data_IF_160640088418
#
_entry.id   IF_160640088418
#
_cell.length_a   1.000
_cell.length_b   1.000
_cell.length_c   1.000
_cell.angle_alpha   90.00
_cell.angle_beta   90.00
_cell.angle_gamma   90.00
#
_symmetry.space_group_name_H-M   'P 1'
#
loop_
_entity.id
_entity.type
_entity.pdbx_description
1 polymer ?
#
# COMPACT_ATOMS: atom_id res chain seq x y z
N UNK A 1 7.46 69.82 0.07
CA UNK A 1 8.77 68.76 0.77
C UNK A 1 7.47 67.74 1.90
N UNK A 2 6.62 66.73 1.54
CA UNK A 2 5.86 65.90 1.84
C UNK A 2 5.80 64.68 1.09
N UNK A 3 5.96 64.19 0.07
CA UNK A 3 5.38 63.63 -0.87
C UNK A 3 6.51 61.91 -0.79
N UNK A 4 7.83 61.89 -0.13
CA UNK A 4 8.96 61.11 0.02
C UNK A 4 8.51 60.13 1.26
N UNK A 5 7.80 60.15 1.91
CA UNK A 5 7.44 59.21 3.09
C UNK A 5 6.61 57.94 2.76
N UNK A 6 5.51 57.82 1.50
CA UNK A 6 4.60 56.84 1.38
C UNK A 6 5.01 55.99 0.75
N UNK A 7 5.92 56.24 -0.29
CA UNK A 7 6.55 55.19 -1.11
C UNK A 7 7.31 54.17 -0.28
N UNK A 8 8.01 54.64 0.91
CA UNK A 8 8.65 53.78 1.13
C UNK A 8 8.14 52.48 2.48
N UNK A 9 6.76 52.95 3.09
CA UNK A 9 5.89 52.00 3.47
C UNK A 9 5.15 51.15 2.76
N UNK A 10 5.08 51.47 1.82
CA UNK A 10 4.62 50.50 0.68
C UNK A 10 5.26 49.08 -0.20
N UNK A 11 6.89 49.75 0.45
CA UNK A 11 7.93 48.65 -0.46
C UNK A 11 8.43 47.56 0.90
N UNK A 12 8.07 48.23 2.08
CA UNK A 12 8.14 47.45 3.29
C UNK A 12 7.33 46.73 4.19
N UNK A 13 6.09 46.64 3.65
CA UNK A 13 4.74 45.68 3.36
C UNK A 13 4.85 44.49 2.48
N UNK A 14 5.62 44.72 1.88
CA UNK A 14 5.45 44.24 -0.20
C UNK A 14 6.45 43.37 -0.10
N UNK A 15 7.99 43.50 0.99
CA UNK A 15 8.60 42.88 1.67
C UNK A 15 8.56 41.28 2.20
N UNK A 16 7.51 42.04 3.54
CA UNK A 16 7.42 41.34 4.63
C UNK A 16 6.52 40.12 4.20
N UNK A 17 5.69 40.62 2.84
CA UNK A 17 4.58 39.09 2.97
C UNK A 17 4.86 37.85 2.02
N UNK A 18 6.33 38.48 1.74
CA UNK A 18 7.01 37.29 0.74
C UNK A 18 7.65 36.38 1.11
N UNK A 19 7.70 36.19 2.85
CA UNK A 19 8.64 35.02 3.45
C UNK A 19 7.57 34.41 4.21
N UNK A 20 6.58 34.33 3.69
CA UNK A 20 5.65 33.35 4.54
C UNK A 20 5.01 32.09 3.86
N UNK A 21 5.75 32.30 2.58
CA UNK A 21 5.43 30.25 1.80
C UNK A 21 6.44 29.55 2.46
N UNK A 22 6.46 29.10 3.72
CA UNK A 22 7.35 27.85 4.07
C UNK A 22 6.56 27.17 3.46
N UNK A 23 6.43 26.16 2.35
CA UNK A 23 6.20 24.80 1.86
C UNK A 23 6.99 24.28 2.64
N UNK A 24 5.86 23.62 3.61
CA UNK A 24 6.23 22.09 4.47
C UNK A 24 6.39 21.21 3.24
N UNK A 25 8.21 21.22 2.90
CA UNK A 25 8.51 19.87 2.51
C UNK A 25 8.03 18.69 3.60
N UNK A 26 7.58 18.08 3.62
CA UNK A 26 7.25 16.43 4.50
C UNK A 26 8.52 15.90 3.93
N UNK A 27 9.17 16.03 4.96
CA UNK A 27 10.30 14.95 4.57
C UNK A 27 10.04 13.51 4.77
N UNK A 28 10.28 12.85 3.58
CA UNK A 28 10.17 11.24 2.77
C UNK A 28 11.03 10.73 3.94
N UNK A 29 10.29 9.65 4.92
CA UNK A 29 11.43 8.72 5.61
C UNK A 29 11.67 7.77 4.52
N UNK A 30 13.02 7.42 4.72
CA UNK A 30 13.27 5.96 4.34
C UNK A 30 13.84 4.82 4.91
N UNK A 31 13.14 3.29 5.01
CA UNK A 31 13.46 2.49 6.01
C UNK A 31 13.97 1.79 4.83
N UNK A 32 15.64 1.19 4.89
CA UNK A 32 15.98 0.24 4.21
C UNK A 32 16.59 -0.70 4.55
N UNK A 33 16.85 -1.76 3.98
CA UNK A 33 17.21 -3.45 4.42
C UNK A 33 16.48 -4.58 4.31
N UNK A 34 17.44 -5.42 4.46
CA UNK A 34 16.31 -6.76 4.33
C UNK A 34 15.17 -6.98 4.99
N UNK A 35 14.26 -7.37 4.27
CA UNK A 35 12.51 -7.29 4.52
C UNK A 35 12.21 -8.98 5.40
N UNK A 36 11.55 -9.33 6.09
CA UNK A 36 10.99 -10.20 6.46
C UNK A 36 9.21 -10.05 6.71
N UNK A 37 8.27 -10.92 5.75
CA UNK A 37 7.09 -10.88 5.84
C UNK A 37 6.87 -11.18 7.01
N UNK A 38 5.89 -10.45 7.41
CA UNK A 38 5.07 -11.04 8.82
C UNK A 38 3.77 -11.57 8.12
N UNK A 39 3.26 -11.01 6.87
CA UNK A 39 2.02 -10.80 6.74
C UNK A 39 1.47 -10.30 4.84
N UNK A 40 0.58 -10.58 4.39
CA UNK A 40 0.88 -10.43 2.89
C UNK A 40 0.56 -8.62 2.44
N UNK A 41 0.19 -8.04 3.74
CA UNK A 41 0.35 -6.21 3.45
C UNK A 41 1.65 -6.17 4.79
N UNK A 42 1.97 -6.64 5.48
CA UNK A 42 3.06 -6.14 6.51
C UNK A 42 4.40 -7.25 6.45
N UNK A 43 5.24 -6.13 6.63
CA UNK A 43 6.55 -6.63 6.53
C UNK A 43 7.73 -6.38 7.67
N UNK A 44 8.44 -6.42 7.86
CA UNK A 44 9.20 -6.32 8.87
C UNK A 44 11.09 -5.44 8.27
N UNK A 45 11.40 -4.46 8.01
CA UNK A 45 12.84 -4.53 8.56
C UNK A 45 13.77 -4.01 9.11
N UNK A 46 14.47 -4.37 10.32
CA UNK A 46 15.21 -4.41 11.45
C UNK A 46 13.87 -4.90 12.69
N UNK A 47 14.35 -3.50 13.08
CA UNK A 47 12.93 -3.29 14.19
C UNK A 47 11.72 -2.90 14.02
N UNK A 48 11.77 -2.13 12.53
CA UNK A 48 10.58 -1.40 12.20
C UNK A 48 9.32 -2.10 11.92
N UNK A 49 8.36 -2.28 11.51
CA UNK A 49 6.85 -3.26 10.93
C UNK A 49 6.19 -1.98 10.34
N UNK A 50 6.59 -2.33 9.17
CA UNK A 50 5.56 -1.53 8.04
C UNK A 50 4.34 -2.07 7.74
N UNK A 51 3.16 -1.56 7.64
CA UNK A 51 1.60 -1.89 6.14
C UNK A 51 2.54 -0.77 5.42
N UNK A 52 1.90 -1.78 3.82
CA UNK A 52 1.65 -1.63 2.80
C UNK A 52 0.73 -0.56 2.53
N UNK A 53 1.08 0.92 2.39
CA UNK A 53 -0.51 1.22 2.19
C UNK A 53 -1.03 1.42 1.01
N UNK A 54 -2.08 1.74 1.44
CA UNK A 54 -3.30 1.86 -0.46
C UNK A 54 -3.63 0.75 -0.19
N UNK A 55 -3.21 -0.58 0.27
CA UNK A 55 -3.56 -2.02 -0.14
C UNK A 55 -4.00 -2.82 0.94
N UNK A 56 -5.03 -3.58 1.03
CA UNK A 56 -5.59 -4.51 1.62
C UNK A 56 -5.58 -5.90 1.75
N UNK A 57 -4.59 -6.54 2.23
CA UNK A 57 -4.63 -8.16 1.60
C UNK A 57 -5.64 -8.82 2.75
N UNK A 58 -5.97 -10.40 1.83
CA UNK A 58 -6.93 -11.31 2.67
C UNK A 58 -5.96 -11.56 3.92
N UNK A 59 -6.86 -11.77 5.23
CA UNK A 59 -5.92 -12.32 6.57
C UNK A 59 -5.80 -13.67 6.69
N UNK A 60 -4.33 -14.14 7.55
CA UNK A 60 -4.19 -15.25 7.10
C UNK A 60 -4.55 -16.49 6.98
N UNK A 61 -5.77 -16.44 7.97
CA UNK A 61 -7.24 -17.65 7.76
C UNK A 61 -8.16 -17.49 7.16
N UNK A 62 -8.05 -15.98 6.34
CA UNK A 62 -9.14 -16.20 5.45
C UNK A 62 -9.37 -17.14 4.22
N UNK A 63 -10.83 -18.08 4.08
CA UNK A 63 -10.71 -18.59 3.15
C UNK A 63 -11.69 -17.82 1.97
N UNK A 64 -10.96 -18.56 0.50
CA UNK A 64 -11.22 -18.14 -0.32
C UNK A 64 -12.13 -19.31 -1.17
N UNK A 65 -12.74 -19.01 -2.56
CA UNK A 65 -12.62 -20.47 -3.36
C UNK A 65 -11.72 -20.10 -4.60
N UNK A 66 -11.09 -21.08 -5.10
CA UNK A 66 -11.21 -20.93 -6.90
C UNK A 66 -11.02 -22.06 -7.70
N UNK A 67 -11.37 -21.64 -8.78
CA UNK A 67 -11.46 -23.34 -9.59
C UNK A 67 -10.69 -23.60 -9.75
N UNK A 68 -11.04 -25.41 -9.55
CA UNK A 68 -10.05 -26.25 -9.72
C UNK A 68 -10.25 -27.09 -10.96
N UNK A 69 -11.88 -26.81 -11.91
CA UNK A 69 -12.25 -27.79 -12.87
C UNK A 69 -12.90 -26.50 -13.45
N UNK A 70 -12.76 -26.56 -15.01
CA UNK A 70 -13.50 -25.63 -15.75
C UNK A 70 -13.70 -26.25 -16.68
N UNK A 71 -15.45 -26.80 -17.24
CA UNK A 71 -15.93 -27.41 -17.90
C UNK A 71 -16.90 -26.56 -19.02
N UNK A 72 -16.76 -25.49 -19.09
CA UNK A 72 -17.00 -24.78 -20.08
C UNK A 72 -18.57 -23.62 -19.33
N UNK A 73 -19.53 -24.90 -19.14
CA UNK A 73 -20.77 -24.58 -18.43
C UNK A 73 -20.98 -24.27 -16.93
N UNK A 74 -19.68 -25.19 -16.49
CA UNK A 74 -20.11 -24.86 -15.00
C UNK A 74 -18.21 -25.02 -14.65
N UNK A 75 -18.10 -24.69 -13.36
CA UNK A 75 -16.60 -24.74 -12.36
C UNK A 75 -16.90 -25.63 -11.09
N UNK A 76 -16.02 -26.54 -10.87
CA UNK A 76 -16.13 -26.57 -9.77
C UNK A 76 -14.97 -25.91 -9.20
N UNK A 77 -15.15 -25.79 -7.57
CA UNK A 77 -14.30 -25.05 -6.66
C UNK A 77 -13.87 -25.40 -5.32
N UNK A 78 -12.95 -25.23 -5.04
CA UNK A 78 -12.29 -25.63 -3.67
C UNK A 78 -11.75 -24.39 -3.10
N UNK A 79 -11.80 -25.10 -1.38
CA UNK A 79 -11.18 -24.08 -0.73
C UNK A 79 -9.90 -23.85 -0.54
N UNK A 80 -9.32 -22.79 -0.11
CA UNK A 80 -8.06 -22.66 0.30
C UNK A 80 -7.87 -21.20 1.20
N UNK A 81 -6.56 -21.28 2.08
CA UNK A 81 -5.85 -19.79 2.75
C UNK A 81 -5.91 -19.19 1.76
N UNK A 82 -6.38 -18.09 1.07
CA UNK A 82 -6.28 -16.65 -0.03
C UNK A 82 -4.79 -16.06 0.93
N UNK A 83 -5.19 -15.85 2.25
CA UNK A 83 -4.19 -14.47 3.13
C UNK A 83 -2.46 -15.58 3.16
N UNK A 84 -2.64 -16.49 3.55
CA UNK A 84 -1.21 -17.62 3.75
C UNK A 84 -1.22 -17.47 2.68
N UNK A 85 -1.66 -18.28 1.21
CA UNK A 85 -1.29 -18.41 0.03
C UNK A 85 -0.76 -16.46 -0.42
N UNK A 86 -1.34 -15.64 -0.42
CA UNK A 86 -0.76 -14.16 -0.99
C UNK A 86 0.78 -13.88 0.27
N UNK A 87 0.79 -13.98 1.07
CA UNK A 87 1.67 -14.29 2.46
C UNK A 87 3.02 -14.79 1.62
N UNK A 88 2.86 -16.11 1.04
CA UNK A 88 4.08 -17.03 0.67
C UNK A 88 4.27 -16.16 -0.47
N UNK A 89 3.20 -15.94 -1.24
CA UNK A 89 3.59 -15.43 -2.60
C UNK A 89 4.73 -13.79 -2.73
N UNK A 90 4.26 -13.15 -1.75
CA UNK A 90 4.99 -11.99 -1.22
C UNK A 90 6.19 -12.37 -0.99
N UNK A 91 6.71 -13.74 0.00
CA UNK A 91 7.86 -13.78 0.66
C UNK A 91 8.53 -14.30 -0.42
N UNK A 92 7.56 -15.39 -1.78
CA UNK A 92 8.87 -15.67 -2.64
C UNK A 92 9.13 -14.58 -3.75
N UNK A 93 8.54 -13.64 -3.49
CA UNK A 93 8.72 -12.52 -4.69
C UNK A 93 9.99 -11.40 -4.32
N UNK A 94 10.03 -11.53 -2.73
CA UNK A 94 11.21 -10.68 -1.82
C UNK A 94 12.06 -11.83 -1.48
N UNK A 95 12.17 -13.27 -1.69
CA UNK A 95 12.94 -14.07 -1.77
C UNK A 95 14.64 -13.83 -2.00
N UNK A 96 15.82 -14.23 -1.44
CA UNK A 96 17.45 -13.88 -1.58
C UNK A 96 17.72 -12.46 -1.98
N UNK A 97 17.86 -12.00 -0.60
CA UNK A 97 18.91 -11.25 0.18
C UNK A 97 19.12 -9.43 -0.66
N UNK A 98 17.55 -9.30 -1.34
CA UNK A 98 17.85 -8.27 -1.75
C UNK A 98 17.63 -6.91 -0.64
N UNK A 99 17.04 -6.20 -1.10
CA UNK A 99 17.11 -5.03 0.32
C UNK A 99 16.09 -4.22 -0.47
N UNK A 100 15.27 -4.23 0.73
CA UNK A 100 13.79 -3.21 0.30
C UNK A 100 13.79 -2.19 0.90
N UNK A 101 13.27 -0.76 -0.36
CA UNK A 101 13.45 0.24 0.03
C UNK A 101 11.77 0.35 0.22
N UNK A 102 11.46 1.62 1.79
CA UNK A 102 10.15 2.11 1.88
C UNK A 102 10.12 3.20 2.01
N UNK A 103 9.48 4.16 1.73
CA UNK A 103 9.04 5.46 1.61
C UNK A 103 7.75 5.59 2.84
N UNK A 104 8.09 5.53 3.95
CA UNK A 104 7.11 5.69 4.73
C UNK A 104 6.80 7.25 5.46
N UNK A 105 5.66 6.92 5.96
CA UNK A 105 5.33 8.72 6.64
C UNK A 105 6.14 8.23 7.98
N UNK A 106 6.30 9.64 8.40
CA UNK A 106 6.61 9.90 9.81
C UNK A 106 6.10 9.42 11.14
N UNK A 107 4.82 9.67 10.86
CA UNK A 107 3.76 8.89 12.35
C UNK A 107 3.33 7.46 12.07
N UNK A 108 3.48 6.71 12.97
CA UNK A 108 2.75 5.54 12.94
C UNK A 108 0.90 5.03 13.11
N UNK A 109 0.71 4.08 12.96
CA UNK A 109 -0.47 3.45 13.33
C UNK A 109 -1.02 3.23 14.45
N UNK A 110 -2.21 3.01 14.91
CA UNK A 110 -2.88 2.61 16.02
C UNK A 110 -1.82 1.46 16.53
N UNK A 111 -1.43 0.61 15.63
CA UNK A 111 -0.44 -0.76 15.44
C UNK A 111 1.00 -0.60 16.10
N UNK A 112 1.00 0.90 16.31
CA UNK A 112 2.73 1.03 16.00
C UNK A 112 3.69 0.61 14.44
N UNK A 113 2.73 0.99 13.66
CA UNK A 113 3.79 0.35 12.29
C UNK A 113 3.70 1.28 11.33
N UNK A 114 4.82 1.63 10.90
CA UNK A 114 4.77 2.93 9.57
C UNK A 114 3.79 2.38 8.58
N UNK A 115 2.83 3.43 7.94
CA UNK A 115 2.42 2.90 6.28
C UNK A 115 3.76 4.15 5.42
N UNK A 116 3.76 2.57 4.52
CA UNK A 116 5.28 2.97 3.75
C UNK A 116 4.35 2.11 2.38
N UNK A 117 5.20 2.43 1.30
CA UNK A 117 5.07 2.35 -0.10
C UNK A 117 6.27 1.65 -0.60
N UNK A 118 6.53 0.16 -0.39
CA UNK A 118 7.73 -0.31 -0.32
C UNK A 118 8.24 -0.98 -1.99
N UNK A 119 9.41 -0.62 -2.40
CA UNK A 119 10.28 -1.49 -3.69
C UNK A 119 10.79 -2.47 -3.30
N UNK A 120 11.36 -2.95 -4.36
CA UNK A 120 12.23 -4.34 -4.69
C UNK A 120 12.83 -3.75 -6.23
N UNK A 121 14.12 -3.53 -5.99
CA UNK A 121 14.26 -2.99 -7.15
C UNK A 121 14.06 -2.47 -8.70
N UNK A 122 13.50 -0.99 -8.06
CA UNK A 122 12.24 -0.06 -8.25
C UNK A 122 11.08 -0.84 -8.63
N UNK A 123 11.23 -2.06 -8.28
CA UNK A 123 9.57 -2.40 -8.71
C UNK A 123 8.23 -2.53 -7.14
N UNK A 124 7.29 -1.19 -7.68
CA UNK A 124 6.49 -0.99 -6.04
C UNK A 124 6.03 -2.98 -5.66
N UNK A 125 6.02 -2.86 -4.67
CA UNK A 125 5.67 -4.20 -3.91
C UNK A 125 4.02 -4.05 -3.42
N UNK A 126 3.58 -3.39 -3.49
CA UNK A 126 2.34 -2.53 -3.48
C UNK A 126 1.22 -2.87 -4.64
N UNK A 127 2.18 -2.09 -5.35
CA UNK A 127 0.96 -2.50 -6.58
C UNK A 127 1.18 -4.21 -7.53
N UNK A 128 2.06 -4.87 -6.81
CA UNK A 128 2.64 -5.90 -7.80
C UNK A 128 1.87 -6.84 -7.08
N UNK A 129 1.61 -6.58 -5.54
CA UNK A 129 0.53 -7.59 -4.80
C UNK A 129 -1.16 -7.31 -5.18
N UNK A 130 -1.11 -5.94 -5.85
CA UNK A 130 -2.76 -5.87 -6.12
C UNK A 130 -2.98 -6.47 -7.53
N UNK A 131 -2.09 -6.42 -8.36
CA UNK A 131 -2.05 -6.57 -9.71
C UNK A 131 -1.92 -8.23 -10.06
N UNK A 132 -1.44 -9.05 -9.15
CA UNK A 132 -1.61 -10.07 -9.23
C UNK A 132 -2.41 -10.75 -8.31
N UNK A 133 -3.80 -10.04 -7.55
CA UNK A 133 -4.49 -10.33 -6.85
C UNK A 133 -4.53 -11.09 -5.46
N UNK A 134 -3.30 -10.33 -5.30
CA UNK A 134 -2.93 -10.74 -3.48
C UNK A 134 -3.54 -9.66 -2.66
N UNK A 135 -3.73 -9.16 -2.96
CA UNK A 135 -4.16 -7.86 -2.30
C UNK A 135 -5.35 -6.94 -3.00
N UNK A 136 -6.21 -6.53 -1.99
CA UNK A 136 -6.93 -5.49 -2.92
C UNK A 136 -6.71 -4.16 -2.69
N UNK A 137 -6.91 -3.35 -3.68
CA UNK A 137 -6.92 -1.62 -3.59
C UNK A 137 -7.49 -1.10 -2.58
N UNK A 138 -7.29 -0.63 -1.59
CA UNK A 138 -8.13 0.35 -0.18
C UNK A 138 -7.74 1.38 -0.58
N UNK A 139 -9.02 2.07 -1.59
CA UNK A 139 -9.41 3.22 -1.59
C UNK A 139 -9.91 3.82 -0.75
N UNK A 140 -10.05 3.76 0.72
CA UNK A 140 -10.34 4.43 1.74
C UNK A 140 -9.15 5.42 1.86
N UNK A 141 -7.32 4.78 1.75
CA UNK A 141 -6.23 5.29 1.91
C UNK A 141 -5.89 6.54 0.55
N UNK A 142 -5.94 5.18 -0.26
CA UNK A 142 -5.30 5.89 -1.46
C UNK A 142 -6.33 5.18 -3.07
N UNK A 143 -6.25 5.79 -4.23
CA UNK A 143 -6.37 5.76 -4.92
C UNK A 143 -6.10 5.45 -5.86
N UNK A 144 -4.40 5.15 -5.95
CA UNK A 144 -3.29 4.64 -6.67
C UNK A 144 -3.31 3.63 -7.47
N UNK A 145 -3.80 2.28 -6.73
CA UNK A 145 -3.61 0.98 -7.31
C UNK A 145 -5.14 0.60 -7.87
N UNK A 146 -6.26 1.50 -8.06
CA UNK A 146 -7.63 1.21 -8.66
C UNK A 146 -7.26 0.64 -10.04
N UNK A 147 -6.51 1.69 -10.43
CA UNK A 147 -6.02 0.48 -12.04
C UNK A 147 -5.10 -0.50 -12.31
N UNK A 148 -4.54 -0.96 -11.32
CA UNK A 148 -3.84 -2.55 -11.32
C UNK A 148 -4.97 -3.61 -10.58
N UNK A 149 -5.82 -3.06 -9.99
CA UNK A 149 -7.15 -4.24 -9.15
C UNK A 149 -8.00 -4.54 -10.72
N UNK A 150 -8.39 -3.45 -11.62
CA UNK A 150 -8.73 -3.65 -12.51
C UNK A 150 -8.02 -4.41 -13.17
N UNK A 151 -6.80 -4.54 -13.72
CA UNK A 151 -5.88 -5.50 -14.66
C UNK A 151 -6.35 -6.68 -13.35
N UNK A 152 -6.22 -6.43 -12.73
CA UNK A 152 -6.34 -8.28 -11.71
C UNK A 152 -7.59 -9.27 -11.63
N UNK A 153 -8.50 -8.32 -11.63
CA UNK A 153 -10.21 -8.57 -11.98
C UNK A 153 -10.65 -9.39 -13.38
N UNK A 154 -10.07 -8.56 -14.57
CA UNK A 154 -9.73 -8.53 -15.92
C UNK A 154 -9.21 -9.87 -16.20
N UNK A 155 -8.27 -9.83 -15.61
CA UNK A 155 -7.54 -11.28 -15.76
C UNK A 155 -7.37 -12.56 -15.12
N UNK A 156 -8.64 -12.08 -14.03
CA UNK A 156 -9.21 -13.29 -12.68
C UNK A 156 -7.44 -13.66 -11.97
N UNK A 157 -6.78 -12.82 -12.08
CA UNK A 157 -5.87 -13.10 -10.91
C UNK A 157 -5.69 -13.16 -9.57
N UNK A 158 -4.80 -13.85 -9.15
CA UNK A 158 -5.44 -14.52 -7.69
C UNK A 158 -6.51 -15.04 -7.19
N UNK A 159 -7.01 -14.04 -6.01
CA UNK A 159 -8.36 -14.26 -5.35
C UNK A 159 -9.30 -13.94 -6.41
N UNK A 160 -9.15 -12.94 -7.44
CA UNK A 160 -10.35 -12.28 -8.51
C UNK A 160 -10.41 -13.80 -9.23
N UNK A 161 -9.95 -14.97 -9.06
CA UNK A 161 -10.23 -15.92 -9.88
C UNK A 161 -11.26 -16.84 -9.78
N UNK A 162 -11.74 -16.52 -8.10
CA UNK A 162 -12.82 -17.29 -7.63
C UNK A 162 -13.78 -16.07 -6.70
N UNK A 163 -14.39 -17.37 -5.46
CA UNK A 163 -15.38 -15.95 -4.36
C UNK A 163 -14.41 -15.63 -3.68
N UNK A 164 -14.99 -14.58 -2.98
CA UNK A 164 -14.11 -14.29 -1.71
C UNK A 164 -15.15 -13.01 -0.64
N UNK A 165 -14.87 -13.07 0.13
CA UNK A 165 -15.06 -11.84 0.64
C UNK A 165 -13.67 -10.50 0.96
N UNK A 166 -13.88 -9.62 0.54
CA UNK A 166 -13.22 -8.16 1.14
C UNK A 166 -12.61 -8.68 2.00
N UNK A 167 -11.43 -8.52 2.07
CA UNK A 167 -10.35 -8.21 3.44
C UNK A 167 -11.38 -7.36 4.67
N UNK A 168 -11.54 -6.37 4.50
CA UNK A 168 -12.60 -5.78 5.78
C UNK A 168 -13.52 -6.44 6.36
N UNK A 169 -14.39 -6.86 5.04
CA UNK A 169 -15.25 -7.73 5.37
C UNK A 169 -15.14 -9.18 6.23
N UNK A 170 -14.88 -9.56 5.62
CA UNK A 170 -13.93 -10.63 6.33
C UNK A 170 -13.55 -10.65 7.94
N UNK A 171 -13.24 -9.19 8.57
CA UNK A 171 -12.91 -8.94 9.41
C UNK A 171 -14.13 -8.50 10.48
N UNK A 172 -14.97 -7.90 9.77
CA UNK A 172 -16.10 -7.76 10.38
C UNK A 172 -17.01 -9.08 11.01
N UNK A 173 -16.71 -10.07 10.20
CA UNK A 173 -17.89 -10.96 10.14
C UNK A 173 -17.34 -12.39 11.58
N UNK A 174 -16.00 -11.62 11.89
CA UNK A 174 -14.91 -12.57 12.59
C UNK A 174 -15.27 -11.80 14.34
N UNK A 175 -15.82 -10.65 14.11
CA UNK A 175 -16.15 -10.35 15.86
C UNK A 175 -17.17 -10.41 16.56
#
# INVERSE_FOLDING_TARGET
MKQWNWQKKIFLKSVFFLFLVFNHVSAEVFIVGYAKVLDADTIKISKYKIRLYGIDAPEKKQICQRPYLNLGFFSLYEDYFCGEFATDKLKKFIENELIIECRVNDKKDFFGRYLGVCYKNNININQWLVENGYAVAFIKYSKDYVKFEEIAKKNKAGIWSGKFLMPWEWRKKKK
#
